data_IF_230376268017
#
_entry.id   IF_230376268017
#
_cell.length_a   1.000
_cell.length_b   1.000
_cell.length_c   1.000
_cell.angle_alpha   90.00
_cell.angle_beta   90.00
_cell.angle_gamma   90.00
#
_symmetry.space_group_name_H-M   'P 1'
#
loop_
_entity.id
_entity.type
_entity.pdbx_description
1 polymer ?
#
# COMPACT_ATOMS: atom_id res chain seq x y z
N UNK A 1 56.72 -25.91 -11.35
CA UNK A 1 55.31 -26.94 -11.05
C UNK A 1 54.54 -26.99 -12.42
N UNK A 2 54.33 -27.96 -12.74
CA UNK A 2 53.36 -28.05 -13.97
C UNK A 2 52.38 -28.08 -13.16
N UNK A 3 51.23 -27.27 -13.93
CA UNK A 3 50.10 -27.58 -13.20
C UNK A 3 49.22 -28.70 -14.02
N UNK A 4 48.74 -29.47 -13.49
CA UNK A 4 48.05 -30.91 -13.68
C UNK A 4 46.95 -30.18 -14.90
N UNK A 5 46.38 -30.82 -15.91
CA UNK A 5 45.59 -30.01 -16.81
C UNK A 5 44.29 -30.12 -16.15
N UNK A 6 44.08 -31.42 -15.60
CA UNK A 6 42.39 -32.35 -15.11
C UNK A 6 42.62 -31.44 -13.57
N UNK A 7 43.53 -31.32 -12.62
CA UNK A 7 43.32 -30.63 -11.28
C UNK A 7 42.89 -29.29 -11.75
N UNK A 8 43.33 -28.32 -12.65
CA UNK A 8 42.80 -27.32 -13.11
C UNK A 8 41.09 -27.31 -13.58
N UNK A 9 41.04 -28.49 -14.37
CA UNK A 9 39.80 -28.51 -15.00
C UNK A 9 38.80 -29.07 -14.13
N UNK A 10 39.31 -29.46 -12.71
CA UNK A 10 37.92 -29.80 -11.66
C UNK A 10 38.31 -28.80 -10.86
N UNK A 11 38.77 -28.43 -10.72
CA UNK A 11 38.93 -26.55 -10.06
C UNK A 11 37.72 -25.46 -10.93
N UNK A 12 38.11 -25.57 -11.85
CA UNK A 12 37.38 -24.46 -12.83
C UNK A 12 35.88 -24.84 -12.96
N UNK A 13 35.29 -26.15 -12.80
CA UNK A 13 34.00 -26.72 -12.93
C UNK A 13 33.88 -26.42 -11.61
N UNK A 14 34.06 -26.47 -10.26
CA UNK A 14 33.34 -26.39 -9.09
C UNK A 14 33.38 -24.69 -9.12
N UNK A 15 34.21 -23.84 -9.54
CA UNK A 15 33.81 -22.37 -9.43
C UNK A 15 32.61 -22.18 -10.13
N UNK A 16 32.55 -22.59 -11.27
CA UNK A 16 31.33 -22.22 -12.18
C UNK A 16 30.07 -23.16 -11.66
N UNK A 17 30.33 -23.86 -11.03
CA UNK A 17 28.85 -24.66 -10.43
C UNK A 17 28.67 -23.84 -9.13
N UNK A 18 29.50 -23.17 -8.49
CA UNK A 18 29.38 -22.42 -7.05
C UNK A 18 28.90 -21.02 -7.39
N UNK A 19 29.46 -20.74 -8.96
CA UNK A 19 28.79 -19.08 -9.21
C UNK A 19 27.26 -19.33 -9.82
N UNK A 20 26.80 -20.46 -10.34
CA UNK A 20 26.06 -20.95 -11.17
C UNK A 20 24.88 -21.17 -10.20
N UNK A 21 25.28 -21.60 -9.13
CA UNK A 21 24.12 -22.05 -7.84
C UNK A 21 23.67 -20.85 -6.85
N UNK A 22 24.48 -19.26 -7.04
CA UNK A 22 24.88 -18.26 -6.05
C UNK A 22 23.91 -17.35 -7.23
N UNK A 23 23.86 -17.73 -8.22
CA UNK A 23 23.31 -16.35 -9.66
C UNK A 23 21.74 -17.22 -9.13
N UNK A 24 21.79 -18.58 -8.94
CA UNK A 24 20.11 -18.94 -9.50
C UNK A 24 19.50 -18.88 -7.98
N UNK A 25 19.97 -18.98 -7.02
CA UNK A 25 19.68 -18.54 -5.62
C UNK A 25 19.79 -17.57 -5.24
N UNK A 26 20.01 -16.22 -6.09
CA UNK A 26 19.65 -15.06 -6.02
C UNK A 26 18.32 -14.56 -7.27
N UNK A 27 18.60 -15.00 -8.06
CA UNK A 27 17.42 -14.99 -9.16
C UNK A 27 15.75 -16.09 -8.73
N UNK A 28 15.98 -16.84 -7.75
CA UNK A 28 14.76 -17.69 -7.18
C UNK A 28 14.53 -16.76 -5.70
N UNK A 29 14.93 -15.88 -5.11
CA UNK A 29 14.82 -15.07 -4.48
C UNK A 29 14.05 -14.10 -4.50
N UNK A 30 14.33 -13.66 -5.64
CA UNK A 30 14.25 -12.05 -6.31
C UNK A 30 13.13 -12.40 -6.87
N UNK A 31 12.04 -12.95 -7.49
CA UNK A 31 10.58 -13.03 -8.16
C UNK A 31 9.61 -12.91 -6.67
N UNK A 32 9.92 -12.95 -5.02
CA UNK A 32 9.29 -12.89 -4.28
C UNK A 32 8.97 -11.24 -3.54
N UNK A 33 10.54 -10.96 -3.99
CA UNK A 33 10.60 -9.37 -3.63
C UNK A 33 9.40 -8.04 -3.95
N UNK A 34 9.64 -8.00 -5.06
CA UNK A 34 8.72 -7.11 -5.86
C UNK A 34 7.38 -7.30 -5.70
N UNK A 35 6.62 -8.35 -5.83
CA UNK A 35 5.61 -9.00 -5.67
C UNK A 35 5.19 -8.54 -3.79
N UNK A 36 6.21 -9.14 -2.97
CA UNK A 36 5.80 -8.52 -1.64
C UNK A 36 5.88 -7.06 -1.10
N UNK A 37 6.94 -6.25 -2.14
CA UNK A 37 7.06 -5.14 -1.90
C UNK A 37 5.60 -4.43 -2.38
N UNK A 38 4.76 -5.38 -4.00
CA UNK A 38 3.65 -4.44 -4.12
C UNK A 38 2.39 -4.91 -2.89
N UNK A 39 2.69 -5.86 -2.69
CA UNK A 39 1.33 -6.55 -1.81
C UNK A 39 1.37 -5.43 -0.58
N UNK A 40 2.83 -5.36 -0.15
CA UNK A 40 3.26 -4.43 1.16
C UNK A 40 2.72 -2.77 0.96
N UNK A 41 2.88 -2.28 -0.60
CA UNK A 41 2.41 -0.92 -0.93
C UNK A 41 0.87 -1.06 -0.76
N UNK A 42 0.53 -1.91 -1.38
CA UNK A 42 -1.35 -1.98 -1.42
C UNK A 42 -2.17 -2.09 -0.61
N UNK A 43 -1.24 -3.05 0.51
CA UNK A 43 -2.11 -2.58 1.95
C UNK A 43 -1.30 -1.45 2.70
N UNK A 44 -0.48 -0.13 2.46
CA UNK A 44 -0.02 0.64 2.83
C UNK A 44 -0.76 1.71 2.57
N UNK A 45 -1.25 1.57 1.07
CA UNK A 45 -2.10 2.39 0.50
C UNK A 45 -3.94 2.60 0.95
N UNK A 46 -4.19 0.80 1.43
CA UNK A 46 -5.61 0.86 1.73
C UNK A 46 -5.38 1.71 3.27
N UNK A 47 -4.52 1.48 4.13
CA UNK A 47 -4.47 1.55 5.44
C UNK A 47 -4.33 3.18 5.44
N UNK A 48 -3.68 3.87 4.70
CA UNK A 48 -3.76 5.09 4.31
C UNK A 48 -5.15 6.07 4.07
N UNK A 49 -5.81 5.12 2.96
CA UNK A 49 -6.59 5.67 2.93
C UNK A 49 -7.95 5.35 3.62
N UNK A 50 -8.04 4.65 4.72
CA UNK A 50 -8.85 4.20 5.78
C UNK A 50 -8.67 5.85 6.92
N UNK A 51 -7.05 5.71 7.17
CA UNK A 51 -7.36 7.11 7.82
C UNK A 51 -7.14 8.70 7.32
N UNK A 52 -7.19 8.47 5.95
CA UNK A 52 -7.72 9.78 5.43
C UNK A 52 -9.23 10.04 5.39
N UNK A 53 -9.70 8.76 5.67
CA UNK A 53 -11.15 8.95 5.90
C UNK A 53 -11.70 9.21 7.29
N UNK A 54 -11.41 8.42 7.91
CA UNK A 54 -11.28 9.07 9.49
C UNK A 54 -10.80 10.61 9.08
N UNK A 55 -9.57 11.24 9.19
CA UNK A 55 -9.83 12.13 8.88
C UNK A 55 -10.42 13.22 8.71
N UNK A 56 -10.98 13.31 7.39
CA UNK A 56 -11.62 13.91 6.67
C UNK A 56 -13.28 13.90 7.53
N UNK A 57 -13.31 12.34 8.55
CA UNK A 57 -14.81 12.54 9.39
C UNK A 57 -14.17 13.26 10.34
N UNK A 58 -13.49 13.47 10.94
CA UNK A 58 -13.10 14.13 12.18
C UNK A 58 -12.84 15.44 11.74
N UNK A 59 -12.35 16.05 10.37
CA UNK A 59 -12.28 17.54 10.29
C UNK A 59 -14.06 18.05 9.46
N UNK A 60 -14.68 16.86 9.06
CA UNK A 60 -16.16 17.57 9.22
C UNK A 60 -16.69 18.03 10.19
N UNK A 61 -17.01 16.67 11.51
CA UNK A 61 -17.18 17.39 12.36
C UNK A 61 -17.31 18.47 13.25
N UNK A 62 -15.27 18.56 12.96
CA UNK A 62 -15.09 19.96 13.71
C UNK A 62 -15.72 21.37 13.08
N UNK A 63 -16.47 21.53 12.13
CA UNK A 63 -16.47 22.61 11.17
C UNK A 63 -17.96 22.08 11.22
N UNK A 64 -18.94 21.38 11.47
CA UNK A 64 -20.70 21.20 11.92
C UNK A 64 -20.81 22.17 12.98
N UNK A 65 -21.63 22.29 12.64
CA UNK A 65 -22.10 23.01 13.65
C UNK A 65 -22.85 22.40 15.24
N UNK A 66 -22.87 22.87 16.29
CA UNK A 66 -23.72 21.63 17.40
C UNK A 66 -24.97 21.19 17.13
N UNK A 67 -25.64 21.34 15.93
CA UNK A 67 -26.70 20.49 15.53
C UNK A 67 -27.00 20.14 14.01
N UNK A 68 -25.78 20.61 13.42
CA UNK A 68 -26.24 20.12 12.10
C UNK A 68 -25.26 19.11 12.18
N UNK A 69 -25.69 18.25 10.82
CA UNK A 69 -24.78 16.66 10.67
C UNK A 69 -24.07 17.11 9.68
N UNK A 70 -23.09 16.67 9.93
CA UNK A 70 -21.46 16.61 9.57
C UNK A 70 -21.50 15.91 8.04
N UNK A 71 -21.56 16.85 6.84
CA UNK A 71 -20.92 16.30 5.60
C UNK A 71 -20.06 15.97 5.45
N UNK A 72 -19.87 14.68 4.58
CA UNK A 72 -18.41 14.16 4.24
C UNK A 72 -18.34 13.63 3.14
N UNK A 73 -17.95 14.17 2.02
CA UNK A 73 -17.64 13.88 0.46
C UNK A 73 -16.59 12.68 0.86
N UNK A 74 -16.69 11.88 -0.91
CA UNK A 74 -15.53 11.86 -1.00
C UNK A 74 -14.21 12.13 -1.87
N UNK A 75 -14.66 13.06 -1.61
CA UNK A 75 -13.83 14.40 -2.25
C UNK A 75 -12.80 14.49 -1.37
N UNK A 76 -13.31 15.04 -0.39
CA UNK A 76 -13.07 15.67 1.46
C UNK A 76 -11.60 13.91 1.99
N UNK A 77 -11.97 12.90 1.46
CA UNK A 77 -11.01 11.74 1.29
C UNK A 77 -9.83 12.00 0.41
N UNK A 78 -10.24 12.26 -0.56
CA UNK A 78 -9.26 12.51 -1.84
C UNK A 78 -8.00 13.74 -1.24
N UNK A 79 -8.74 14.95 -0.60
CA UNK A 79 -7.97 15.76 -0.45
C UNK A 79 -7.37 15.61 0.83
N UNK A 80 -7.94 15.15 1.51
CA UNK A 80 -7.03 14.71 2.97
C UNK A 80 -5.72 13.65 2.55
N UNK A 81 -6.03 12.56 1.39
CA UNK A 81 -4.99 11.91 1.37
C UNK A 81 -4.27 12.31 0.31
N UNK A 82 -4.38 13.13 -0.16
CA UNK A 82 -3.58 13.71 -1.36
C UNK A 82 -2.39 14.68 -0.59
N UNK A 83 -2.98 16.06 0.41
CA UNK A 83 -2.31 16.60 1.25
C UNK A 83 -2.21 15.83 2.76
N UNK A 84 -2.36 14.78 2.98
CA UNK A 84 -1.54 13.91 3.90
C UNK A 84 -0.56 12.99 4.20
N UNK A 85 -0.65 12.01 2.93
CA UNK A 85 0.25 11.29 2.40
C UNK A 85 0.72 11.48 0.92
N UNK A 86 0.82 12.63 0.65
CA UNK A 86 1.05 12.79 -0.83
C UNK A 86 0.48 12.83 -2.47
N UNK A 87 0.58 13.00 -3.21
CA UNK A 87 -0.36 13.27 -4.52
C UNK A 87 -0.16 12.03 -5.15
N UNK A 88 -0.91 10.88 -4.48
CA UNK A 88 -0.96 9.59 -5.50
C UNK A 88 -2.40 9.70 -5.72
N UNK A 89 -2.87 8.98 -7.34
CA UNK A 89 -4.13 9.41 -7.52
C UNK A 89 -4.74 8.46 -6.97
N UNK A 90 -5.53 8.54 -6.34
CA UNK A 90 -6.98 8.21 -5.37
C UNK A 90 -8.17 7.54 -6.48
N UNK A 91 -8.49 6.66 -7.13
CA UNK A 91 -9.67 6.42 -7.38
C UNK A 91 -10.54 6.44 -6.60
N UNK A 92 -11.87 7.29 -7.00
CA UNK A 92 -13.08 7.77 -6.38
C UNK A 92 -13.52 6.86 -5.62
N UNK A 93 -13.78 5.42 -6.37
CA UNK A 93 -14.48 4.18 -5.85
C UNK A 93 -13.43 3.55 -4.40
N UNK A 94 -12.24 3.46 -4.53
CA UNK A 94 -11.54 2.94 -3.02
C UNK A 94 -11.89 4.12 -2.44
N UNK A 95 -11.67 5.63 -2.57
CA UNK A 95 -12.04 6.39 -1.77
C UNK A 95 -13.46 6.36 -1.06
N UNK A 96 -14.53 6.32 -2.03
CA UNK A 96 -16.20 5.71 -1.67
C UNK A 96 -15.88 4.38 -0.39
N UNK A 97 -15.23 3.45 -1.27
CA UNK A 97 -15.70 2.48 -0.34
C UNK A 97 -14.78 2.34 1.04
N UNK A 98 -13.76 3.29 1.60
CA UNK A 98 -13.12 3.43 2.85
C UNK A 98 -13.57 4.41 3.34
N UNK A 99 -14.54 5.32 3.08
CA UNK A 99 -15.74 6.31 3.73
C UNK A 99 -16.93 5.40 4.26
N UNK A 100 -16.99 4.27 3.40
CA UNK A 100 -18.66 3.39 3.36
C UNK A 100 -18.39 2.68 4.56
N UNK A 101 -16.80 1.87 4.64
CA UNK A 101 -15.90 1.07 5.64
C UNK A 101 -16.21 1.95 7.03
N UNK A 102 -16.02 3.44 6.83
CA UNK A 102 -15.45 3.79 8.26
C UNK A 102 -16.70 4.57 8.73
N UNK A 103 -17.89 4.63 8.14
CA UNK A 103 -18.91 5.21 8.15
C UNK A 103 -20.26 4.28 8.99
N UNK A 104 -19.85 2.99 8.21
CA UNK A 104 -20.55 1.76 9.16
C UNK A 104 -20.19 1.17 10.06
N UNK A 105 -18.65 1.22 10.37
CA UNK A 105 -17.74 1.12 11.55
C UNK A 105 -18.40 2.15 12.65
N UNK A 106 -19.04 2.65 12.71
CA UNK A 106 -19.74 3.58 13.51
C UNK A 106 -19.59 5.06 14.12
N UNK A 107 -18.24 5.29 13.21
CA UNK A 107 -17.25 6.80 13.03
C UNK A 107 -18.42 7.71 12.99
N UNK A 108 -19.38 7.80 12.66
CA UNK A 108 -20.27 8.81 11.59
C UNK A 108 -22.02 8.77 12.10
N UNK A 109 -22.61 7.39 12.33
CA UNK A 109 -23.62 7.00 12.12
C UNK A 109 -25.02 7.98 11.93
N UNK A 110 -24.90 8.24 13.41
CA UNK A 110 -25.86 9.05 14.02
C UNK A 110 -25.87 10.39 13.56
N UNK A 111 -25.08 11.22 13.45
CA UNK A 111 -25.20 12.97 13.31
C UNK A 111 -24.16 13.07 11.98
N UNK A 112 -24.12 12.26 10.82
CA UNK A 112 -23.45 12.69 9.64
C UNK A 112 -23.49 12.20 8.33
N UNK A 113 -23.48 12.97 7.21
CA UNK A 113 -24.09 12.32 6.13
C UNK A 113 -23.34 12.38 5.08
N UNK A 114 -22.91 11.21 3.94
CA UNK A 114 -22.35 11.33 2.76
C UNK A 114 -22.66 10.62 1.67
N UNK A 115 -22.18 11.09 0.72
CA UNK A 115 -22.25 10.75 -1.13
C UNK A 115 -21.13 9.58 -1.18
N UNK A 116 -20.96 8.81 -0.43
CA UNK A 116 -20.51 7.94 -0.56
C UNK A 116 -21.02 6.64 -1.03
N UNK A 117 -22.20 6.39 -1.21
CA UNK A 117 -23.36 5.71 -1.59
C UNK A 117 -24.19 5.81 -2.97
N UNK A 118 -23.91 7.09 -3.33
CA UNK A 118 -23.85 7.35 -4.71
C UNK A 118 -23.47 7.21 -5.79
#
# INVERSE_FOLDING_TARGET
MATDPFGLLVVATGVVLVLFGLLWRGRLRRPFDPLRARLAQERLFAQRLRRAADMAIVAARRQAAPDEPAIIRVDDVIRVMSAQFGHHPVPRDQAAQALRERFEAGACRTDCLTDAFD
#
